data_IF_492714698440
#
_entry.id   IF_492714698440
#
_cell.length_a   1.000
_cell.length_b   1.000
_cell.length_c   1.000
_cell.angle_alpha   90.00
_cell.angle_beta   90.00
_cell.angle_gamma   90.00
#
_symmetry.space_group_name_H-M   'P 1'
#
loop_
_entity.id
_entity.type
_entity.pdbx_description
1 polymer ?
#
# COMPACT_ATOMS: atom_id res chain seq x y z
N UNK A 1 4.51 20.92 -4.39
CA UNK A 1 4.85 19.94 -3.66
C UNK A 1 3.57 18.78 -3.42
N UNK A 2 3.62 17.95 -3.83
CA UNK A 2 2.89 17.05 -4.10
C UNK A 2 2.02 16.15 -2.81
N UNK A 3 1.28 15.62 -2.74
CA UNK A 3 0.52 14.82 -1.63
C UNK A 3 1.25 13.64 -1.64
N UNK A 4 2.04 13.25 -0.18
CA UNK A 4 2.69 12.01 -0.27
C UNK A 4 2.10 11.28 0.83
N UNK A 5 1.49 9.95 0.71
CA UNK A 5 0.86 9.35 1.91
C UNK A 5 1.89 7.94 1.95
N UNK A 6 1.92 7.45 2.57
CA UNK A 6 2.92 5.95 3.50
C UNK A 6 1.90 5.27 3.67
N UNK A 7 1.91 3.72 2.90
CA UNK A 7 1.13 2.34 3.15
C UNK A 7 2.04 1.87 3.97
N UNK A 8 1.83 1.60 5.48
CA UNK A 8 2.75 0.88 5.73
C UNK A 8 2.17 -0.42 6.33
N UNK A 9 2.20 -1.65 6.91
CA UNK A 9 1.74 -2.71 6.86
C UNK A 9 0.82 -3.04 6.99
N UNK A 10 0.84 -3.67 8.25
CA UNK A 10 -0.32 -3.89 9.27
C UNK A 10 -0.53 -2.86 10.29
N UNK A 11 -0.27 -1.38 10.92
CA UNK A 11 -1.02 -0.62 11.70
C UNK A 11 -0.76 0.90 10.47
N UNK A 12 -1.71 0.97 9.96
CA UNK A 12 -1.69 2.68 9.07
C UNK A 12 -2.32 3.40 10.49
N UNK A 13 -1.99 3.17 11.79
CA UNK A 13 -2.36 4.14 13.00
C UNK A 13 -4.15 4.18 13.11
N UNK A 14 -5.24 3.31 13.13
CA UNK A 14 -6.02 2.95 12.98
C UNK A 14 -6.40 2.79 14.81
N UNK A 15 -7.62 3.03 15.35
CA UNK A 15 -7.75 2.80 16.10
C UNK A 15 -8.75 1.56 16.79
N UNK A 16 -8.02 0.91 17.88
CA UNK A 16 -8.21 -0.60 17.80
C UNK A 16 -9.95 -0.81 18.32
N UNK A 17 -10.17 -0.07 19.36
CA UNK A 17 -11.44 -0.16 19.71
C UNK A 17 -12.62 0.48 19.38
N UNK A 18 -12.83 0.98 17.88
CA UNK A 18 -13.23 1.65 17.23
C UNK A 18 -13.42 0.97 15.84
N UNK A 19 -14.94 0.93 15.12
CA UNK A 19 -14.78 0.19 13.58
C UNK A 19 -13.99 0.87 13.04
N UNK A 20 -13.86 0.04 11.62
CA UNK A 20 -12.98 0.20 10.50
C UNK A 20 -14.18 1.44 9.80
N UNK A 21 -15.11 1.73 9.83
CA UNK A 21 -16.15 2.51 9.65
C UNK A 21 -15.45 3.47 10.43
N UNK A 22 -15.63 3.69 11.59
CA UNK A 22 -15.39 5.03 12.39
C UNK A 22 -14.16 5.48 11.85
N UNK A 23 -13.03 4.66 12.08
CA UNK A 23 -11.78 5.03 11.48
C UNK A 23 -11.31 5.38 10.31
N UNK A 24 -12.46 5.09 9.19
CA UNK A 24 -12.13 5.82 7.87
C UNK A 24 -12.90 7.04 8.56
N UNK A 25 -13.53 7.09 8.92
CA UNK A 25 -14.76 8.81 9.19
C UNK A 25 -13.80 9.53 9.69
N UNK A 26 -13.20 9.14 10.72
CA UNK A 26 -12.29 10.21 11.82
C UNK A 26 -10.90 10.16 10.69
N UNK A 27 -10.19 9.18 9.91
CA UNK A 27 -9.22 9.35 9.39
C UNK A 27 -9.75 10.57 8.26
N UNK A 28 -10.54 10.72 7.74
CA UNK A 28 -10.87 10.60 6.55
C UNK A 28 -10.88 12.70 6.49
N UNK A 29 -11.04 13.06 8.02
CA UNK A 29 -11.83 14.35 8.48
C UNK A 29 -9.83 14.71 8.91
N UNK A 30 -8.88 13.56 9.19
CA UNK A 30 -7.78 14.18 9.25
C UNK A 30 -7.11 14.78 8.13
N UNK A 31 -7.17 13.44 6.96
CA UNK A 31 -6.86 13.66 5.98
C UNK A 31 -7.23 14.89 4.99
N UNK A 32 -8.51 15.52 5.38
CA UNK A 32 -8.89 16.72 4.62
C UNK A 32 -9.92 16.20 3.41
N UNK A 33 -10.16 15.34 4.12
CA UNK A 33 -11.29 14.68 2.86
C UNK A 33 -12.32 15.58 3.01
N UNK A 34 -13.19 16.55 1.80
CA UNK A 34 -14.17 17.31 2.21
C UNK A 34 -15.60 16.67 2.39
N UNK A 35 -16.23 17.44 3.52
CA UNK A 35 -17.31 16.92 3.56
C UNK A 35 -18.42 16.43 2.87
N UNK A 36 -18.63 17.34 1.71
CA UNK A 36 -19.75 16.77 0.93
C UNK A 36 -19.28 15.52 -0.07
N UNK A 37 -17.71 15.22 0.05
CA UNK A 37 -17.09 13.63 -0.54
C UNK A 37 -17.27 12.60 0.72
N UNK A 38 -17.41 12.73 1.30
CA UNK A 38 -17.02 11.87 2.44
C UNK A 38 -17.75 10.32 2.55
N UNK A 39 -18.90 10.83 2.31
CA UNK A 39 -19.82 9.70 2.04
C UNK A 39 -19.77 8.51 0.40
N UNK A 40 -19.07 9.15 -0.43
CA UNK A 40 -18.88 8.27 -1.66
C UNK A 40 -17.09 7.59 -1.23
N UNK A 41 -16.35 8.87 -0.70
CA UNK A 41 -15.21 7.79 -0.34
C UNK A 41 -15.28 6.57 0.84
N UNK A 42 -16.24 6.92 2.04
CA UNK A 42 -16.27 5.79 2.60
C UNK A 42 -16.91 4.76 2.43
N UNK A 43 -18.02 4.55 0.95
CA UNK A 43 -18.30 3.86 0.22
C UNK A 43 -17.17 3.08 -0.67
N UNK A 44 -16.46 3.95 -1.28
CA UNK A 44 -15.26 3.54 -2.10
C UNK A 44 -14.22 2.51 -1.55
N UNK A 45 -14.08 3.17 0.07
CA UNK A 45 -13.11 2.19 1.12
C UNK A 45 -13.88 1.05 1.63
N UNK A 46 -15.36 0.96 1.75
CA UNK A 46 -15.76 -0.44 2.45
C UNK A 46 -16.04 -1.50 0.76
N UNK A 47 -16.48 -0.66 -0.51
CA UNK A 47 -16.46 -2.14 -1.33
C UNK A 47 -14.71 -2.35 -1.44
N UNK A 48 -13.91 -1.86 -1.49
CA UNK A 48 -12.75 -2.10 -1.78
C UNK A 48 -12.36 -3.23 -0.40
N UNK A 49 -12.38 -2.92 0.35
CA UNK A 49 -12.05 -3.78 2.01
C UNK A 49 -12.50 -5.49 1.69
N UNK A 50 -14.29 -5.47 0.94
CA UNK A 50 -15.00 -6.69 0.99
C UNK A 50 -14.93 -7.50 2.39
N UNK A 51 -15.48 -6.93 3.38
CA UNK A 51 -15.08 -7.25 4.73
C UNK A 51 -16.45 -7.83 5.40
N UNK A 52 -17.64 -6.83 4.55
CA UNK A 52 -19.38 -7.48 4.71
C UNK A 52 -19.05 -6.73 6.23
N UNK A 53 -19.81 -7.39 7.26
CA UNK A 53 -20.57 -7.13 8.82
C UNK A 53 -19.20 -7.12 9.50
N UNK A 54 -17.92 -7.50 9.14
CA UNK A 54 -16.67 -7.29 10.10
C UNK A 54 -15.96 -5.97 9.58
N UNK A 55 -16.17 -5.03 8.97
CA UNK A 55 -16.40 -3.75 8.64
C UNK A 55 -16.75 -2.70 9.76
N UNK A 56 -17.70 -3.36 10.63
CA UNK A 56 -18.60 -2.63 11.19
C UNK A 56 -18.08 -3.16 13.06
N UNK A 57 -16.92 -3.87 13.23
CA UNK A 57 -16.26 -4.61 14.10
C UNK A 57 -15.09 -4.03 14.59
N UNK A 58 -14.88 -4.06 15.90
CA UNK A 58 -14.02 -3.61 16.66
C UNK A 58 -12.55 -3.75 15.65
N UNK A 59 -11.56 -2.71 15.52
CA UNK A 59 -10.63 -2.74 14.39
C UNK A 59 -9.88 -3.66 14.69
N UNK A 60 -9.48 -4.18 16.20
CA UNK A 60 -8.53 -4.82 16.73
C UNK A 60 -9.11 -6.35 16.80
N UNK A 61 -10.45 -6.68 16.73
CA UNK A 61 -11.08 -7.60 16.05
C UNK A 61 -10.34 -8.46 14.86
N UNK A 62 -10.10 -7.67 13.62
CA UNK A 62 -9.92 -7.64 12.48
C UNK A 62 -8.74 -9.08 12.45
N UNK A 63 -8.39 -10.09 11.54
CA UNK A 63 -7.37 -10.61 11.02
C UNK A 63 -6.02 -9.33 10.53
N UNK A 64 -4.69 -9.91 10.78
CA UNK A 64 -3.79 -8.93 10.01
C UNK A 64 -4.08 -8.58 8.71
N UNK A 65 -4.50 -9.60 7.81
CA UNK A 65 -4.99 -9.51 6.38
C UNK A 65 -6.42 -8.11 6.00
N UNK A 66 -7.22 -8.70 7.02
CA UNK A 66 -8.74 -7.88 7.11
C UNK A 66 -8.22 -6.50 7.49
N UNK A 67 -7.20 -6.10 8.62
CA UNK A 67 -6.86 -4.84 8.86
C UNK A 67 -5.92 -4.12 7.92
N UNK A 68 -5.43 -4.82 7.42
CA UNK A 68 -3.72 -4.61 5.88
C UNK A 68 -4.88 -4.19 4.67
N UNK A 69 -6.37 -4.90 4.57
CA UNK A 69 -7.32 -4.16 3.43
C UNK A 69 -7.77 -3.06 4.00
N UNK A 70 -8.34 -2.68 4.53
CA UNK A 70 -8.67 -1.49 5.55
C UNK A 70 -7.73 -0.22 5.23
N UNK A 71 -6.50 -0.55 5.50
CA UNK A 71 -5.17 0.36 5.51
C UNK A 71 -4.81 0.82 4.09
N UNK A 72 -5.00 -0.55 3.67
CA UNK A 72 -4.68 -0.27 1.68
C UNK A 72 -5.98 0.43 1.14
N UNK A 73 -7.84 0.12 1.30
CA UNK A 73 -8.77 0.42 1.27
C UNK A 73 -8.35 2.24 1.26
N UNK A 74 -8.40 2.59 2.58
CA UNK A 74 -8.40 4.06 2.68
C UNK A 74 -6.91 4.73 1.86
N UNK A 75 -5.91 4.72 2.15
CA UNK A 75 -4.67 5.03 1.54
C UNK A 75 -4.66 5.28 0.27
N UNK A 76 -4.92 4.23 -0.66
CA UNK A 76 -5.44 4.47 -1.82
C UNK A 76 -6.57 5.07 -2.77
N UNK A 77 -7.73 5.40 -1.85
CA UNK A 77 -8.77 6.72 -2.17
C UNK A 77 -8.64 7.70 -1.60
N UNK A 78 -7.58 8.07 -0.39
CA UNK A 78 -7.33 9.47 -1.06
C UNK A 78 -6.37 9.95 -2.01
N UNK A 79 -6.43 9.41 -3.29
CA UNK A 79 -5.47 9.47 -4.57
C UNK A 79 -4.53 10.16 -4.13
N UNK A 80 -3.25 9.92 -3.37
CA UNK A 80 -2.13 10.45 -3.38
C UNK A 80 -1.19 10.69 -4.96
N UNK A 81 -0.38 11.75 -4.91
CA UNK A 81 0.48 12.13 -6.35
C UNK A 81 1.28 11.18 -5.74
N UNK A 82 2.27 11.00 -4.40
CA UNK A 82 2.85 9.81 -4.51
C UNK A 82 2.59 8.92 -3.17
N UNK A 83 2.95 7.67 -3.66
CA UNK A 83 2.80 6.59 -2.73
C UNK A 83 3.57 5.40 -2.26
N UNK A 84 4.04 5.50 -1.08
CA UNK A 84 5.27 5.39 -0.88
C UNK A 84 4.63 3.46 0.03
N UNK A 85 5.04 2.26 -0.59
CA UNK A 85 4.98 1.36 0.01
C UNK A 85 6.35 -0.15 0.49
N UNK A 86 5.85 -0.30 1.89
CA UNK A 86 6.57 -0.68 2.52
C UNK A 86 6.38 -2.54 2.27
N UNK A 87 6.50 -3.19 1.52
CA UNK A 87 5.90 -4.89 1.40
C UNK A 87 4.44 -5.15 1.43
N UNK A 88 3.70 -3.85 1.37
CA UNK A 88 2.33 -3.92 1.81
C UNK A 88 1.68 -4.47 0.49
N UNK A 89 1.74 -5.08 0.10
CA UNK A 89 1.14 -6.03 -1.64
C UNK A 89 1.28 -7.41 -0.69
N UNK A 90 1.81 -7.89 0.21
CA UNK A 90 1.83 -9.01 0.61
C UNK A 90 0.90 -9.25 1.45
N UNK A 91 -0.20 -8.29 2.16
CA UNK A 91 -1.35 -8.71 3.07
C UNK A 91 -2.21 -8.85 2.28
N UNK A 92 -2.91 -10.14 2.80
CA UNK A 92 -3.98 -10.75 2.69
C UNK A 92 -4.05 -11.64 1.81
N UNK A 93 -5.45 -12.13 1.10
CA UNK A 93 -4.91 -13.43 0.59
C UNK A 93 -5.13 -13.48 -1.30
N UNK A 94 -4.84 -14.55 -2.05
CA UNK A 94 -4.19 -14.21 -3.12
C UNK A 94 -5.38 -13.26 -3.94
N UNK A 95 -6.57 -13.73 -3.90
CA UNK A 95 -7.85 -12.58 -4.46
C UNK A 95 -7.42 -11.07 -4.34
N UNK A 96 -7.29 -10.78 -3.05
CA UNK A 96 -6.87 -9.59 -2.57
C UNK A 96 -5.82 -8.69 -3.23
N UNK A 97 -4.72 -9.54 -2.87
CA UNK A 97 -3.49 -8.95 -3.65
C UNK A 97 -3.64 -9.02 -5.08
N UNK A 98 -4.08 -9.59 -5.54
CA UNK A 98 -4.94 -9.11 -7.41
C UNK A 98 -5.16 -7.84 -7.63
N UNK A 99 -6.19 -7.79 -6.70
CA UNK A 99 -7.14 -6.71 -6.29
C UNK A 99 -6.54 -5.19 -6.19
N UNK A 100 -5.56 -5.46 -4.82
CA UNK A 100 -4.43 -4.21 -4.69
C UNK A 100 -3.25 -4.21 -5.91
N UNK A 101 -2.64 -5.06 -6.31
CA UNK A 101 -1.97 -5.06 -7.79
C UNK A 101 -2.77 -4.61 -9.13
N UNK A 102 -3.67 -4.62 -9.13
CA UNK A 102 -4.94 -3.40 -10.26
C UNK A 102 -5.07 -2.15 -9.84
N UNK A 103 -5.19 -2.20 -8.62
CA UNK A 103 -5.55 -0.62 -7.98
C UNK A 103 -4.18 -0.21 -8.03
N UNK A 104 -2.72 -0.76 -7.80
CA UNK A 104 -1.57 -0.31 -7.89
C UNK A 104 -1.64 0.57 -9.29
N UNK A 105 -1.81 -0.25 -10.34
CA UNK A 105 -1.09 -0.26 -11.72
C UNK A 105 -2.20 0.50 -12.28
N UNK A 106 -3.82 0.78 -12.06
CA UNK A 106 -4.42 2.15 -12.44
C UNK A 106 -3.56 3.62 -11.71
N UNK A 107 -3.35 3.35 -10.33
CA UNK A 107 -2.74 4.74 -9.80
C UNK A 107 -1.16 5.03 -10.73
N UNK A 108 -0.41 4.63 -11.28
CA UNK A 108 0.50 4.38 -12.14
C UNK A 108 0.40 5.33 -13.60
N UNK A 109 -0.89 4.44 -14.11
CA UNK A 109 -1.37 4.70 -15.14
C UNK A 109 -2.12 6.04 -15.40
N UNK A 110 -2.37 6.78 -13.67
CA UNK A 110 -2.65 8.09 -13.88
C UNK A 110 -1.82 8.81 -13.73
N UNK A 111 -0.45 8.56 -14.00
CA UNK A 111 1.15 9.36 -14.04
C UNK A 111 1.21 9.55 -12.22
N UNK A 112 0.35 8.77 -11.51
CA UNK A 112 1.18 8.86 -10.03
C UNK A 112 2.34 7.83 -9.97
N UNK A 113 3.05 8.68 -8.76
CA UNK A 113 4.30 7.92 -8.38
C UNK A 113 4.08 6.78 -7.09
N UNK A 114 4.88 5.43 -7.40
CA UNK A 114 5.05 4.64 -6.52
C UNK A 114 6.23 4.46 -6.37
N UNK A 115 6.80 4.52 -4.85
CA UNK A 115 7.91 4.13 -4.48
C UNK A 115 8.06 2.56 -3.95
N UNK A 116 8.08 2.09 -3.98
CA UNK A 116 7.90 0.54 -2.80
C UNK A 116 9.22 0.24 -2.67
N UNK A 117 9.35 -0.20 -1.47
CA UNK A 117 10.58 -0.80 -0.62
C UNK A 117 9.98 -2.57 -0.74
N UNK A 118 10.61 -3.51 -1.13
CA UNK A 118 10.06 -5.24 -1.06
C UNK A 118 11.76 -5.88 -1.67
N UNK A 119 11.72 -7.05 -0.35
CA UNK A 119 12.13 -8.32 -0.63
C UNK A 119 11.88 -8.79 -1.56
N UNK A 120 10.62 -8.67 -2.34
CA UNK A 120 10.12 -9.67 -2.79
C UNK A 120 10.71 -9.33 -4.57
N UNK A 121 11.59 -10.09 -5.13
CA UNK A 121 11.99 -9.63 -6.46
C UNK A 121 11.24 -9.66 -7.75
N UNK A 122 10.07 -10.46 -7.32
CA UNK A 122 9.27 -11.07 -9.15
C UNK A 122 8.15 -9.69 -8.38
N UNK A 123 7.85 -9.35 -7.16
CA UNK A 123 6.56 -8.03 -6.98
C UNK A 123 7.44 -6.63 -8.14
N UNK A 124 8.97 -6.76 -7.32
CA UNK A 124 9.83 -5.08 -8.23
C UNK A 124 9.60 -5.19 -9.54
N UNK A 125 10.09 -6.37 -10.15
CA UNK A 125 10.15 -6.49 -12.00
C UNK A 125 8.94 -6.12 -12.43
N UNK A 126 7.33 -6.75 -11.56
CA UNK A 126 6.19 -6.58 -12.32
C UNK A 126 5.84 -5.47 -12.25
N UNK A 127 6.15 -4.92 -11.30
CA UNK A 127 5.23 -3.35 -10.65
C UNK A 127 6.03 -2.05 -10.70
N UNK A 128 7.74 -1.91 -10.99
CA UNK A 128 8.20 -1.27 -10.85
C UNK A 128 9.05 -1.31 -12.51
N UNK A 129 9.12 0.01 -13.01
CA UNK A 129 9.95 0.13 -14.56
C UNK A 129 11.49 0.51 -13.65
N UNK A 130 11.93 1.34 -12.86
CA UNK A 130 13.58 1.88 -11.97
C UNK A 130 13.49 0.76 -10.98
N UNK A 131 14.58 0.56 -10.93
CA UNK A 131 15.59 0.03 -9.50
C UNK A 131 16.50 0.72 -9.21
N UNK A 132 16.41 0.00 -7.95
CA UNK A 132 17.70 0.72 -6.96
C UNK A 132 17.82 0.18 -5.56
N UNK A 133 19.46 -0.65 -6.12
CA UNK A 133 19.71 -1.74 -4.59
C UNK A 133 20.64 -0.92 -3.81
N UNK A 134 20.26 -0.87 -2.36
CA UNK A 134 20.86 -0.19 -1.39
C UNK A 134 21.83 -1.23 -0.64
N UNK A 135 23.00 -1.27 0.09
CA UNK A 135 24.11 -2.08 0.89
C UNK A 135 24.43 -1.04 1.61
N UNK A 136 24.09 -1.51 3.06
CA UNK A 136 24.67 -0.50 3.88
C UNK A 136 24.57 0.58 4.18
N UNK A 137 23.07 1.14 3.56
CA UNK A 137 23.01 2.66 3.31
C UNK A 137 23.12 3.30 2.57
N UNK A 138 23.73 2.58 1.16
CA UNK A 138 24.61 3.34 0.11
C UNK A 138 23.89 2.96 -0.74
N UNK A 139 23.17 3.88 -2.10
CA UNK A 139 22.64 3.78 -3.25
C UNK A 139 24.28 3.11 -3.70
N UNK A 140 23.80 1.83 -4.20
CA UNK A 140 25.26 1.08 -5.12
C UNK A 140 24.69 0.41 -6.76
N UNK A 141 23.56 0.96 -6.63
CA UNK A 141 22.50 0.46 -8.47
C UNK A 141 21.54 1.25 -8.46
N UNK A 142 21.66 2.17 -9.26
CA UNK A 142 20.42 2.88 -9.78
C UNK A 142 20.04 2.15 -11.68
N UNK A 143 19.07 1.58 -12.19
CA UNK A 143 19.01 1.18 -13.35
C UNK A 143 17.31 0.91 -13.57
N UNK A 144 17.43 0.12 -14.56
CA UNK A 144 15.80 -0.65 -14.96
C UNK A 144 15.51 -1.49 -13.86
N UNK A 145 14.51 -1.81 -13.56
CA UNK A 145 13.99 -3.00 -12.27
C UNK A 145 14.34 -4.51 -12.91
N UNK A 146 14.10 -4.98 -13.76
CA UNK A 146 15.46 -6.14 -14.51
C UNK A 146 16.46 -6.42 -13.94
N UNK A 147 17.14 -5.19 -14.29
CA UNK A 147 18.83 -5.05 -14.16
C UNK A 147 19.21 -4.92 -12.52
N UNK A 148 17.97 -4.12 -11.97
CA UNK A 148 18.34 -3.86 -10.29
C UNK A 148 18.45 -5.40 -9.66
N UNK A 149 17.06 -6.11 -10.02
CA UNK A 149 17.40 -7.37 -9.34
C UNK A 149 18.11 -8.14 -9.95
N UNK A 150 18.92 -8.27 -11.18
CA UNK A 150 20.23 -8.98 -11.59
C UNK A 150 21.61 -8.74 -10.57
N UNK A 151 21.29 -7.60 -10.60
CA UNK A 151 23.02 -6.90 -9.85
C UNK A 151 22.50 -7.77 -8.48
N UNK A 152 21.37 -7.11 -7.79
CA UNK A 152 21.10 -7.60 -6.26
C UNK A 152 21.43 -9.05 -6.15
N UNK A 153 20.89 -10.20 -6.87
CA UNK A 153 21.08 -11.67 -6.92
C UNK A 153 22.81 -12.25 -7.26
N UNK A 154 23.68 -11.15 -7.64
CA UNK A 154 24.66 -11.66 -7.94
C UNK A 154 25.73 -10.76 -7.11
N UNK A 155 25.28 -9.67 -6.31
CA UNK A 155 26.03 -9.09 -5.10
C UNK A 155 25.93 -10.45 -3.63
N UNK A 156 24.57 -10.88 -3.71
CA UNK A 156 23.97 -11.95 -2.96
C UNK A 156 25.07 -13.31 -2.86
N UNK A 157 24.66 -13.74 -3.94
CA UNK A 157 25.97 -15.15 -4.30
C UNK A 157 27.29 -15.13 -3.80
N UNK A 158 28.00 -13.69 -4.10
CA UNK A 158 29.28 -12.90 -3.89
C UNK A 158 29.59 -13.26 -2.31
N UNK A 159 28.53 -12.65 -1.42
CA UNK A 159 28.35 -12.56 -0.16
C UNK A 159 28.66 -13.74 0.90
N UNK A 160 28.17 -14.71 0.12
CA UNK A 160 28.46 -16.19 1.00
C UNK A 160 29.52 -17.01 0.73
#
# INVERSE_FOLDING_TARGET
CGRVYTLKGSDPGLIGYISSRENVRLMSAIYGVPEDELEEFEKEVEDFCELGEAYDRDYSSLSTGMAGRVGFGFTTSLKPEILLMDETLGVGDVLFRKKAEKKAKQFMERGETILLSTHSLGLAKKMCRRGLVLEDGHLVFDGTSEDAVAYYLESTENSN
#
